data_IF_934734157041
#
_entry.id   IF_934734157041
#
_cell.length_a   1.000
_cell.length_b   1.000
_cell.length_c   1.000
_cell.angle_alpha   90.00
_cell.angle_beta   90.00
_cell.angle_gamma   90.00
#
_symmetry.space_group_name_H-M   'P 1'
#
loop_
_entity.id
_entity.type
_entity.pdbx_description
1 polymer ?
#
# COMPACT_ATOMS: atom_id res chain seq x y z
N UNK A 1 -11.23 -11.03 -3.15
CA UNK A 1 -10.23 -10.80 -1.73
C UNK A 1 -8.78 -10.46 -2.88
N UNK A 2 -8.50 -11.12 -4.34
CA UNK A 2 -7.05 -11.05 -4.63
C UNK A 2 -7.21 -9.28 -5.40
N UNK A 3 -8.43 -8.90 -5.79
CA UNK A 3 -7.93 -7.74 -6.56
C UNK A 3 -7.35 -6.38 -6.03
N UNK A 4 -7.87 -6.72 -4.79
CA UNK A 4 -7.34 -5.76 -3.97
C UNK A 4 -5.66 -5.37 -3.58
N UNK A 5 -5.01 -6.70 -3.54
CA UNK A 5 -4.10 -7.06 -3.38
C UNK A 5 -3.20 -6.74 -4.85
N UNK A 6 -3.82 -6.91 -5.92
CA UNK A 6 -3.22 -6.85 -7.13
C UNK A 6 -3.43 -5.77 -7.82
N UNK A 7 -4.01 -4.58 -7.24
CA UNK A 7 -4.00 -3.18 -7.37
C UNK A 7 -3.09 -2.42 -6.22
N UNK A 8 -2.79 -2.94 -5.29
CA UNK A 8 -1.79 -2.29 -4.36
C UNK A 8 -0.69 -3.06 -4.67
N UNK A 9 -0.25 -4.24 -5.33
CA UNK A 9 0.87 -4.59 -6.11
C UNK A 9 1.19 -3.27 -7.05
N UNK A 10 0.08 -3.68 -7.81
CA UNK A 10 0.58 -2.48 -9.73
C UNK A 10 0.79 -1.13 -8.97
N UNK A 11 0.20 -0.27 -8.02
CA UNK A 11 0.81 0.84 -7.25
C UNK A 11 2.10 0.95 -6.97
N UNK A 12 2.62 -0.27 -6.34
CA UNK A 12 4.23 -0.61 -5.46
C UNK A 12 5.23 -0.58 -6.74
N UNK A 13 4.89 -1.08 -7.69
CA UNK A 13 5.59 -1.50 -8.79
C UNK A 13 5.83 -0.35 -9.88
N UNK A 14 4.52 0.63 -9.49
CA UNK A 14 5.10 2.14 -10.30
C UNK A 14 5.51 3.02 -9.32
N UNK A 15 5.74 3.02 -8.17
CA UNK A 15 6.36 3.77 -7.26
C UNK A 15 7.83 3.55 -7.41
N UNK A 16 8.05 1.86 -7.77
CA UNK A 16 9.56 1.41 -7.83
C UNK A 16 9.98 1.72 -9.17
N UNK A 17 9.56 2.28 -9.96
CA UNK A 17 9.73 2.36 -11.80
C UNK A 17 11.30 2.69 -11.71
N UNK A 18 12.03 2.58 -13.30
CA UNK A 18 13.34 2.60 -13.04
C UNK A 18 13.29 4.09 -13.99
N UNK A 19 12.29 4.86 -14.54
CA UNK A 19 12.29 5.90 -15.02
C UNK A 19 11.67 6.94 -13.64
N UNK A 20 12.22 8.03 -13.48
CA UNK A 20 11.69 8.90 -12.17
C UNK A 20 10.54 9.53 -12.68
N UNK A 21 10.07 10.12 -14.24
CA UNK A 21 9.09 10.63 -14.66
C UNK A 21 7.59 9.99 -14.21
N UNK A 22 8.30 8.41 -14.29
CA UNK A 22 6.61 8.11 -14.79
C UNK A 22 6.57 7.50 -13.32
N UNK A 23 7.21 7.62 -12.24
CA UNK A 23 6.81 7.38 -11.14
C UNK A 23 5.62 7.86 -10.64
N UNK A 24 4.71 7.55 -9.85
CA UNK A 24 3.67 8.42 -9.34
C UNK A 24 4.17 9.59 -8.50
N UNK A 25 3.00 10.46 -8.43
CA UNK A 25 3.66 11.79 -7.10
C UNK A 25 2.89 10.67 -5.94
N UNK A 26 2.98 11.37 -5.07
CA UNK A 26 2.62 10.91 -3.43
C UNK A 26 0.95 11.03 -2.99
N UNK A 27 0.39 12.27 -3.76
CA UNK A 27 -0.93 12.63 -4.16
C UNK A 27 -1.41 11.32 -4.87
N UNK A 28 -0.94 11.22 -5.94
CA UNK A 28 -1.54 9.63 -6.73
C UNK A 28 -1.89 8.76 -6.15
N UNK A 29 -0.41 8.73 -5.25
CA UNK A 29 -0.76 7.08 -4.53
C UNK A 29 -1.37 7.36 -3.19
N UNK A 30 -1.54 8.35 -2.34
CA UNK A 30 -2.42 8.14 -1.37
C UNK A 30 -4.05 8.20 -2.36
N UNK A 31 -4.52 9.05 -3.36
CA UNK A 31 -5.24 8.72 -3.93
C UNK A 31 -5.52 7.71 -4.31
N UNK A 32 -5.25 6.89 -4.98
CA UNK A 32 -5.59 5.18 -5.49
C UNK A 32 -5.31 4.20 -4.29
N UNK A 33 -4.85 4.46 -3.32
CA UNK A 33 -4.68 3.67 -1.83
C UNK A 33 -6.32 4.15 -1.00
N UNK A 34 -7.18 4.87 -1.50
CA UNK A 34 -7.81 5.63 -0.35
C UNK A 34 -9.26 5.11 -1.74
N UNK A 35 -8.89 5.07 -3.02
CA UNK A 35 -9.94 4.39 -4.02
C UNK A 35 -10.24 2.98 -3.84
N UNK A 36 -8.54 2.30 -3.67
CA UNK A 36 -8.57 0.49 -3.43
C UNK A 36 -8.95 0.37 -2.38
N UNK A 37 -9.34 0.97 -1.00
CA UNK A 37 -9.38 0.69 0.13
C UNK A 37 -10.80 -0.72 0.00
N UNK A 38 -10.97 -1.49 0.43
CA UNK A 38 -12.12 -2.13 0.69
C UNK A 38 -13.04 -1.74 1.56
N UNK A 39 -14.05 -1.47 1.38
CA UNK A 39 -15.22 -0.27 1.94
C UNK A 39 -15.68 -1.79 3.11
N UNK A 40 -15.06 -2.92 2.93
CA UNK A 40 -16.16 -3.93 4.09
C UNK A 40 -14.42 -4.41 4.82
N UNK A 41 -13.56 -3.82 4.60
CA UNK A 41 -12.62 -4.51 5.76
C UNK A 41 -12.01 -3.49 6.62
N UNK A 42 -12.64 -1.71 6.78
CA UNK A 42 -12.21 -1.21 8.42
C UNK A 42 -12.68 -2.15 9.43
N UNK A 43 -13.38 -3.33 9.74
CA UNK A 43 -14.02 -3.54 10.21
C UNK A 43 -13.17 -5.37 10.79
N UNK A 44 -12.24 -5.73 10.12
CA UNK A 44 -11.74 -6.50 10.12
C UNK A 44 -10.12 -6.71 10.80
N UNK A 45 -9.75 -5.83 10.71
CA UNK A 45 -8.64 -5.27 11.45
C UNK A 45 -8.69 -5.01 12.98
N UNK A 46 -8.58 -6.06 13.96
CA UNK A 46 -8.05 -6.15 15.48
C UNK A 46 -6.52 -5.45 15.43
N UNK A 47 -6.27 -4.63 16.41
CA UNK A 47 -4.25 -4.96 16.36
C UNK A 47 -3.64 -5.21 16.79
N UNK A 48 -4.07 -6.96 17.17
CA UNK A 48 -3.66 -7.49 17.83
C UNK A 48 -2.27 -8.65 17.67
N UNK A 49 -2.09 -8.24 16.23
CA UNK A 49 -0.88 -9.62 15.58
C UNK A 49 0.10 -8.89 15.27
N UNK A 50 0.89 -9.12 16.19
CA UNK A 50 2.78 -8.44 15.64
C UNK A 50 3.14 -7.64 15.22
N UNK A 51 3.36 -6.40 16.62
CA UNK A 51 4.40 -5.59 16.38
C UNK A 51 5.86 -6.53 16.15
N UNK A 52 5.89 -6.67 14.75
CA UNK A 52 7.69 -6.91 14.68
C UNK A 52 8.32 -5.73 15.37
N UNK A 53 9.27 -5.89 16.28
CA UNK A 53 10.02 -5.12 17.12
C UNK A 53 11.64 -5.52 16.84
N UNK A 54 11.85 -5.02 15.22
CA UNK A 54 13.08 -5.33 14.69
C UNK A 54 13.90 -3.78 14.40
N UNK A 55 13.95 -3.61 15.67
CA UNK A 55 14.61 -2.48 15.70
C UNK A 55 16.35 -2.06 14.38
N UNK A 56 15.87 -1.60 12.97
CA UNK A 56 17.16 -1.73 12.46
C UNK A 56 18.06 -0.77 13.10
N UNK A 57 19.45 -1.25 13.26
CA UNK A 57 20.13 -0.33 13.94
C UNK A 57 20.69 0.72 12.43
N UNK A 58 20.22 2.43 12.06
CA UNK A 58 20.90 3.05 12.10
C UNK A 58 20.78 4.42 12.58
#
# INVERSE_FOLDING_TARGET
>A
MEEGLVQALKLAMGCCAPVASVRPTIDEVVKQLEENRPRNRSALYSPTETRSEIGTPF
#
